data_IF_233362182763
#
_entry.id   IF_233362182763
#
_cell.length_a   1.000
_cell.length_b   1.000
_cell.length_c   1.000
_cell.angle_alpha   90.00
_cell.angle_beta   90.00
_cell.angle_gamma   90.00
#
_symmetry.space_group_name_H-M   'P 1'
#
loop_
_entity.id
_entity.type
_entity.pdbx_description
1 polymer ?
#
# COMPACT_ATOMS: atom_id res chain seq x y z
N UNK A 1 -30.05 7.80 -4.63
CA UNK A 1 -28.69 6.94 -4.81
C UNK A 1 -27.75 6.48 -4.20
N UNK A 2 -27.14 5.36 -4.11
CA UNK A 2 -25.79 4.58 -3.01
C UNK A 2 -24.92 5.02 -3.84
N UNK A 3 -23.84 5.70 -3.26
CA UNK A 3 -22.50 5.96 -3.92
C UNK A 3 -21.32 5.65 -3.05
N UNK A 4 -20.61 4.68 -4.24
CA UNK A 4 -19.21 3.58 -2.99
C UNK A 4 -18.21 4.98 -3.37
N UNK A 5 -17.10 5.11 -2.49
CA UNK A 5 -15.84 5.92 -2.98
C UNK A 5 -15.16 4.71 -2.03
N UNK A 6 -13.99 4.77 -3.19
CA UNK A 6 -12.98 3.84 -3.48
C UNK A 6 -11.63 4.64 -3.01
N UNK A 7 -10.97 4.16 -1.73
CA UNK A 7 -9.79 4.49 -1.80
C UNK A 7 -8.57 4.28 -2.29
N UNK A 8 -7.64 4.03 -3.53
CA UNK A 8 -6.79 3.26 -3.67
C UNK A 8 -5.56 4.02 -3.43
N UNK A 9 -4.58 3.12 -3.12
CA UNK A 9 -3.19 3.52 -2.52
C UNK A 9 -2.47 2.51 -2.30
N UNK A 10 -1.10 2.29 -2.54
CA UNK A 10 0.13 1.05 -2.66
C UNK A 10 0.08 0.26 -1.57
N UNK A 11 -0.29 1.47 -0.07
CA UNK A 11 -0.29 0.32 0.53
C UNK A 11 0.95 0.63 1.45
N UNK A 12 1.44 -0.29 1.99
CA UNK A 12 3.07 -0.55 2.58
C UNK A 12 2.70 -0.97 3.97
N UNK A 13 3.79 -1.92 4.57
CA UNK A 13 4.70 -3.12 5.37
C UNK A 13 3.72 -2.58 6.87
N UNK A 14 2.84 -3.45 7.04
CA UNK A 14 2.09 -3.61 8.65
C UNK A 14 3.55 -4.01 9.54
N UNK A 15 4.78 -4.27 9.19
CA UNK A 15 5.41 -5.07 10.32
C UNK A 15 6.70 -4.63 9.60
N UNK A 16 7.86 -4.97 10.47
CA UNK A 16 9.43 -5.31 9.60
C UNK A 16 9.47 -6.20 8.89
N UNK A 17 9.26 -7.28 9.10
CA UNK A 17 8.95 -8.78 8.73
C UNK A 17 8.16 -8.42 7.25
N UNK A 18 6.84 -7.66 7.17
CA UNK A 18 6.33 -7.97 5.91
C UNK A 18 7.03 -6.69 4.44
N UNK A 19 8.30 -6.14 5.13
CA UNK A 19 9.22 -5.04 4.59
C UNK A 19 9.50 -5.86 2.97
N UNK A 20 9.99 -7.13 3.65
CA UNK A 20 10.58 -7.65 1.76
C UNK A 20 9.24 -8.15 1.12
N UNK A 21 8.47 -9.17 1.66
CA UNK A 21 6.94 -9.20 1.22
C UNK A 21 6.56 -8.18 0.18
N UNK A 22 6.51 -6.70 0.68
CA UNK A 22 5.89 -5.54 0.13
C UNK A 22 6.31 -5.58 -0.53
N UNK A 23 8.16 -5.06 -0.72
CA UNK A 23 8.86 -4.75 -1.84
C UNK A 23 9.16 -5.68 -3.08
N UNK A 24 8.96 -6.95 -2.63
CA UNK A 24 8.78 -7.89 -3.66
C UNK A 24 7.62 -7.76 -4.83
N UNK A 25 6.50 -7.74 -4.19
CA UNK A 25 5.36 -7.32 -4.69
C UNK A 25 5.18 -6.24 -5.38
N UNK A 26 5.49 -4.99 -4.97
CA UNK A 26 5.72 -4.07 -5.68
C UNK A 26 6.31 -3.98 -7.08
N UNK A 27 7.25 -4.68 -6.82
CA UNK A 27 8.66 -4.89 -8.19
C UNK A 27 7.88 -5.62 -8.76
N UNK A 28 7.45 -6.74 -8.52
CA UNK A 28 6.66 -7.50 -9.40
C UNK A 28 5.94 -7.48 -10.07
N UNK A 29 5.04 -5.88 -9.93
CA UNK A 29 4.26 -5.68 -10.72
C UNK A 29 4.70 -4.94 -12.45
N UNK A 30 3.68 -5.41 -12.75
CA UNK A 30 3.53 -4.92 -14.34
C UNK A 30 3.90 -3.54 -14.63
N UNK A 31 2.88 -2.94 -13.23
CA UNK A 31 2.68 -1.50 -13.92
C UNK A 31 4.07 -0.86 -13.57
N UNK A 32 5.09 -1.29 -12.78
CA UNK A 32 5.89 -0.63 -11.85
C UNK A 32 7.14 -1.09 -13.12
N UNK A 33 7.37 -2.44 -13.06
CA UNK A 33 8.25 -3.13 -13.81
C UNK A 33 7.79 -3.41 -15.59
N UNK A 34 7.82 -3.11 -16.23
CA UNK A 34 7.47 -3.65 -17.70
C UNK A 34 7.84 -5.04 -18.47
N UNK A 35 8.62 -5.45 -17.52
CA UNK A 35 9.07 -6.67 -18.35
C UNK A 35 8.05 -8.01 -18.11
N UNK A 36 8.42 -9.17 -19.15
CA UNK A 36 7.54 -10.37 -19.00
C UNK A 36 8.15 -11.24 -17.77
N UNK A 37 6.80 -12.27 -17.67
CA UNK A 37 7.84 -12.92 -16.36
C UNK A 37 8.35 -14.07 -17.23
N UNK A 38 9.40 -15.02 -16.70
CA UNK A 38 9.72 -14.66 -15.33
C UNK A 38 10.99 -13.82 -14.78
N UNK A 39 11.50 -12.97 -15.92
CA UNK A 39 12.53 -12.17 -15.64
C UNK A 39 12.29 -11.10 -14.73
N UNK A 40 10.88 -10.66 -14.95
CA UNK A 40 10.27 -9.52 -13.65
C UNK A 40 10.10 -10.50 -11.88
N UNK A 41 10.04 -11.54 -12.25
CA UNK A 41 10.14 -12.22 -11.13
C UNK A 41 11.79 -12.31 -10.23
N UNK A 42 12.14 -12.69 -10.90
CA UNK A 42 13.69 -12.81 -10.41
C UNK A 42 14.09 -11.22 -10.32
N UNK A 43 13.94 -10.03 -11.21
CA UNK A 43 14.25 -9.38 -10.68
C UNK A 43 13.69 -8.78 -9.49
N UNK A 44 12.48 -9.06 -9.31
CA UNK A 44 11.62 -8.24 -7.92
C UNK A 44 12.50 -9.58 -6.73
N UNK A 45 12.54 -10.58 -7.28
CA UNK A 45 13.37 -11.08 -5.84
C UNK A 45 14.98 -10.47 -5.42
N UNK A 46 15.75 -10.51 -6.25
CA UNK A 46 16.72 -9.55 -6.46
C UNK A 46 16.45 -8.29 -5.74
N UNK A 47 15.74 -7.58 -6.42
CA UNK A 47 16.09 -6.02 -5.96
C UNK A 47 15.42 -6.13 -4.25
N UNK A 48 14.36 -7.22 -4.56
CA UNK A 48 13.50 -6.74 -3.25
C UNK A 48 14.41 -7.42 -1.52
N UNK A 49 15.61 -7.88 -2.04
CA UNK A 49 16.38 -8.86 -1.26
C UNK A 49 17.54 -7.59 -0.79
N UNK A 50 17.94 -6.85 -1.91
CA UNK A 50 18.78 -5.83 -1.72
C UNK A 50 18.39 -4.56 -1.04
N UNK A 51 16.80 -4.28 -1.37
CA UNK A 51 16.45 -2.82 -0.55
C UNK A 51 15.75 -3.47 0.72
N UNK A 52 15.77 -4.42 0.89
CA UNK A 52 14.99 -4.79 2.40
C UNK A 52 15.68 -4.27 3.87
N UNK A 53 16.81 -4.37 3.43
CA UNK A 53 17.79 -4.10 4.88
C UNK A 53 17.35 -2.27 4.95
N UNK A 54 18.18 -2.09 3.82
CA UNK A 54 17.64 0.01 3.69
C UNK A 54 15.98 0.21 4.50
N UNK A 55 14.90 -0.47 3.64
CA UNK A 55 13.62 0.14 4.15
C UNK A 55 13.22 -0.43 5.79
N UNK A 56 13.79 -1.97 6.09
CA UNK A 56 13.59 -1.94 7.53
C UNK A 56 13.86 -1.01 8.49
N UNK A 57 15.41 -0.38 8.26
CA UNK A 57 15.77 0.38 9.17
C UNK A 57 15.02 1.93 8.97
N UNK A 58 14.16 2.46 7.53
CA UNK A 58 13.42 3.08 7.83
C UNK A 58 12.41 3.63 8.12
N UNK A 59 11.35 1.64 7.82
CA UNK A 59 10.25 1.87 8.92
C UNK A 59 10.37 1.40 10.22
N UNK A 60 11.59 1.01 10.99
CA UNK A 60 11.94 1.30 12.16
C UNK A 60 12.35 2.73 12.92
N UNK A 61 12.61 3.90 11.99
CA UNK A 61 12.14 4.54 12.57
C UNK A 61 10.95 5.51 12.74
N UNK A 62 10.28 4.80 11.88
CA UNK A 62 8.38 4.99 11.87
C UNK A 62 7.93 4.19 12.85
N UNK A 63 8.60 3.88 13.87
CA UNK A 63 7.41 2.28 14.43
C UNK A 63 7.31 1.18 14.06
N UNK A 64 8.00 0.81 13.60
CA UNK A 64 8.23 -0.76 12.89
C UNK A 64 7.23 -0.62 12.02
N UNK A 65 5.93 -0.14 11.55
CA UNK A 65 5.53 -0.31 10.45
C UNK A 65 5.01 1.40 9.31
N UNK A 66 4.60 0.92 8.38
CA UNK A 66 3.83 2.17 7.48
C UNK A 66 2.52 2.74 8.12
N UNK A 67 2.22 3.51 8.33
CA UNK A 67 1.49 4.55 9.26
C UNK A 67 0.48 4.67 7.76
N UNK A 68 -0.04 4.45 6.72
CA UNK A 68 -0.40 4.79 5.74
C UNK A 68 -1.80 4.35 5.85
N UNK A 69 -2.07 3.33 6.14
CA UNK A 69 -3.60 2.42 6.35
C UNK A 69 -4.10 3.35 7.40
N UNK A 70 -3.40 3.46 8.75
CA UNK A 70 -3.92 4.03 9.12
C UNK A 70 -4.54 5.58 8.95
N UNK A 71 -3.85 6.43 8.62
CA UNK A 71 -4.03 7.27 8.40
C UNK A 71 -5.13 7.52 7.19
N UNK A 72 -5.43 6.43 6.28
CA UNK A 72 -6.29 5.89 5.19
C UNK A 72 -7.40 5.98 5.59
N UNK A 73 -7.50 4.88 6.37
CA UNK A 73 -8.57 5.26 7.47
C UNK A 73 -9.25 6.31 8.50
N UNK A 74 -8.56 7.66 8.76
CA UNK A 74 -9.10 8.29 9.50
C UNK A 74 -9.56 9.25 8.12
N UNK A 75 -8.67 8.82 6.78
CA UNK A 75 -9.35 9.97 6.23
C UNK A 75 -10.92 9.28 5.48
N UNK A 76 -10.77 8.10 5.56
CA UNK A 76 -11.68 7.63 4.71
C UNK A 76 -13.30 7.74 5.84
N UNK A 77 -12.69 7.80 6.74
CA UNK A 77 -14.25 8.54 7.90
C UNK A 77 -13.86 9.67 8.11
N UNK A 78 -13.50 10.70 7.89
CA UNK A 78 -13.61 11.94 7.66
C UNK A 78 -14.71 12.62 6.59
N UNK A 79 -13.87 11.46 5.28
CA UNK A 79 -14.50 11.80 4.18
C UNK A 79 -16.09 11.58 4.07
N UNK A 80 -16.55 10.11 4.48
CA UNK A 80 -17.71 9.87 4.93
C UNK A 80 -18.50 11.00 5.63
N UNK A 81 -18.08 10.73 6.39
CA UNK A 81 -19.08 12.24 7.37
C UNK A 81 -18.97 13.24 6.79
N UNK A 82 -17.78 14.21 6.26
CA UNK A 82 -18.40 15.59 5.16
C UNK A 82 -19.31 15.05 4.08
N UNK A 83 -19.44 14.14 3.38
CA UNK A 83 -20.48 13.50 2.55
C UNK A 83 -21.86 13.02 3.23
N UNK A 84 -21.85 12.92 4.04
CA UNK A 84 -23.40 12.39 4.70
C UNK A 84 -24.40 13.20 4.57
N UNK A 85 -23.97 14.46 4.43
CA UNK A 85 -25.05 15.74 4.21
C UNK A 85 -25.69 16.06 2.60
N UNK A 86 -24.55 15.52 1.53
CA UNK A 86 -24.47 15.37 0.22
C UNK A 86 -25.47 13.91 0.02
N UNK A 87 -25.99 13.40 0.71
CA UNK A 87 -26.52 11.85 0.20
C UNK A 87 -25.92 10.55 1.24
N UNK A 88 -26.39 9.34 0.13
CA UNK A 88 -25.59 8.22 0.76
C UNK A 88 -24.61 7.77 0.15
N UNK A 89 -23.31 7.88 1.27
CA UNK A 89 -21.97 7.61 0.05
C UNK A 89 -21.20 6.61 2.01
N UNK A 90 -20.86 5.49 1.19
CA UNK A 90 -19.65 4.70 2.02
C UNK A 90 -18.22 4.70 1.45
N UNK A 91 -17.36 4.88 2.21
CA UNK A 91 -15.72 4.67 1.64
C UNK A 91 -15.12 3.11 1.94
N UNK A 92 -14.80 3.09 1.03
CA UNK A 92 -14.13 1.73 0.82
C UNK A 92 -12.15 1.91 0.85
N UNK A 93 -11.01 1.51 1.40
CA UNK A 93 -10.18 1.43 0.91
C UNK A 93 -9.51 -0.41 -0.12
N UNK A 94 -8.99 0.36 -1.04
CA UNK A 94 -8.40 -0.86 -1.60
C UNK A 94 -6.80 -0.49 -1.50
N UNK A 95 -6.32 -1.30 -0.68
CA UNK A 95 -4.64 -1.24 -0.95
C UNK A 95 -4.11 -2.52 -1.80
N UNK A 96 -2.98 -2.26 -2.79
CA UNK A 96 -2.08 -3.22 -3.56
C UNK A 96 -1.57 -4.13 -3.03
#
# INVERSE_FOLDING_TARGET
>A
MKVAVILFNLGGPDSLEAVRPFLFNLFNDRAIIAIRQPLRWLLAQLISRRRAPVARKIYQHLGGKSPLLEMTRVQAAALQDQLAEAGEFKTFIAMR
#
